data_IF_026451877414
#
_entry.id   IF_026451877414
#
_cell.length_a   1.000
_cell.length_b   1.000
_cell.length_c   1.000
_cell.angle_alpha   90.00
_cell.angle_beta   90.00
_cell.angle_gamma   90.00
#
_symmetry.space_group_name_H-M   'P 1'
#
loop_
_entity.id
_entity.type
_entity.pdbx_description
1 polymer ?
#
# COMPACT_ATOMS: atom_id res chain seq x y z
N UNK A 1 -4.26 -11.23 -4.48
CA UNK A 1 -3.83 -11.26 -3.73
C UNK A 1 -3.11 -12.70 -4.04
N UNK A 2 -1.83 -12.53 -3.42
CA UNK A 2 -0.67 -13.66 -3.77
C UNK A 2 -1.47 -15.09 -3.27
N UNK A 3 -1.97 -16.07 -3.57
CA UNK A 3 -2.24 -17.18 -3.01
C UNK A 3 -1.34 -17.97 -2.54
N UNK A 4 0.19 -17.73 -3.14
CA UNK A 4 1.12 -18.96 -2.70
C UNK A 4 0.82 -20.17 -3.08
N UNK A 5 1.98 -20.87 -3.31
CA UNK A 5 1.78 -22.40 -3.58
C UNK A 5 2.57 -23.48 -2.81
N UNK A 6 2.55 -24.91 -2.66
CA UNK A 6 3.81 -25.49 -1.91
C UNK A 6 4.31 -26.19 -3.54
N UNK A 7 5.25 -27.27 -2.84
CA UNK A 7 5.98 -27.88 -3.58
C UNK A 7 5.91 -29.23 -3.14
N UNK A 8 5.44 -30.38 -4.40
CA UNK A 8 5.46 -31.80 -3.79
C UNK A 8 6.24 -32.06 -2.78
N UNK A 9 5.73 -32.54 -1.86
CA UNK A 9 6.73 -32.95 -0.72
C UNK A 9 7.42 -32.03 0.73
N UNK A 10 7.07 -30.69 -0.05
CA UNK A 10 7.26 -29.66 1.60
C UNK A 10 6.16 -29.01 2.01
N UNK A 11 6.41 -29.11 3.02
CA UNK A 11 5.17 -28.82 4.02
C UNK A 11 5.30 -27.01 3.51
N UNK A 12 6.39 -26.58 3.56
CA UNK A 12 6.36 -24.48 3.40
C UNK A 12 5.97 -24.43 2.05
N UNK A 13 4.82 -22.92 2.66
CA UNK A 13 4.36 -21.80 1.46
C UNK A 13 5.38 -21.57 1.26
N UNK A 14 5.01 -21.27 -0.32
CA UNK A 14 6.22 -20.48 -1.08
C UNK A 14 5.10 -19.01 -1.67
N UNK A 15 5.18 -17.89 -1.26
CA UNK A 15 4.87 -16.58 -1.44
C UNK A 15 5.95 -15.86 -2.23
N UNK A 16 4.99 -14.87 -3.61
CA UNK A 16 6.13 -13.71 -4.01
C UNK A 16 6.07 -12.42 -3.08
N UNK A 17 7.08 -12.05 -2.57
CA UNK A 17 7.29 -10.83 -2.21
C UNK A 17 8.25 -9.81 -2.61
N UNK A 18 8.50 -8.41 -2.66
CA UNK A 18 8.85 -7.20 -2.92
C UNK A 18 9.45 -6.92 -2.23
N UNK A 19 11.39 -6.68 -2.06
CA UNK A 19 11.47 -5.45 -0.81
C UNK A 19 11.74 -4.34 -1.62
N UNK A 20 11.54 -3.56 -0.71
CA UNK A 20 11.67 -1.89 -1.86
C UNK A 20 12.68 -0.97 -0.46
N UNK A 21 14.05 -0.36 -0.52
CA UNK A 21 14.83 0.45 -0.46
C UNK A 21 14.43 2.01 -0.46
N UNK A 22 14.26 2.87 -0.40
CA UNK A 22 13.91 4.00 -0.83
C UNK A 22 14.54 5.16 0.19
N UNK A 23 13.75 6.54 0.12
CA UNK A 23 13.71 8.04 0.92
C UNK A 23 12.12 7.54 1.05
N UNK A 24 12.21 8.10 2.53
CA UNK A 24 10.81 8.39 2.97
C UNK A 24 10.49 10.39 2.90
N UNK A 25 9.16 11.17 2.09
CA UNK A 25 8.98 12.28 2.37
C UNK A 25 7.57 12.30 3.35
N UNK A 26 7.47 13.22 3.72
CA UNK A 26 6.44 14.03 4.52
C UNK A 26 5.64 14.92 3.17
N UNK A 27 4.39 14.64 3.09
CA UNK A 27 3.58 15.58 2.22
C UNK A 27 3.12 16.55 3.23
N UNK A 28 3.31 18.02 2.99
CA UNK A 28 3.51 19.30 3.62
C UNK A 28 1.77 19.78 3.73
N UNK A 29 1.76 19.67 1.99
CA UNK A 29 0.10 20.53 1.93
C UNK A 29 -1.17 19.61 2.57
N UNK A 30 -1.85 20.19 2.78
CA UNK A 30 -3.53 19.76 3.56
C UNK A 30 -3.82 19.12 2.29
N UNK A 31 -3.85 20.22 0.69
CA UNK A 31 -4.35 19.81 -0.64
C UNK A 31 -4.16 18.66 -0.83
N UNK A 32 -2.81 18.54 -0.99
CA UNK A 32 -2.05 17.70 -1.64
C UNK A 32 -2.67 16.08 -1.12
N UNK A 33 -2.32 16.59 0.50
CA UNK A 33 -2.83 14.63 1.19
C UNK A 33 -3.92 14.61 0.90
N UNK A 34 -4.87 15.86 0.92
CA UNK A 34 -6.27 14.99 0.76
C UNK A 34 -6.69 14.44 -0.40
N UNK A 35 -6.13 14.91 -1.39
CA UNK A 35 -6.00 14.61 -3.38
C UNK A 35 -5.38 13.06 -3.24
N UNK A 36 -4.31 12.82 -2.47
CA UNK A 36 -3.67 11.08 -2.15
C UNK A 36 -4.60 10.38 -1.75
N UNK A 37 -5.05 10.71 -0.80
CA UNK A 37 -6.37 10.56 0.01
C UNK A 37 -7.54 9.97 -0.69
N UNK A 38 -8.07 10.86 -1.54
CA UNK A 38 -8.99 10.60 -2.66
C UNK A 38 -9.00 8.99 -3.40
N UNK A 39 -7.26 9.41 -4.04
CA UNK A 39 -6.73 8.41 -4.88
C UNK A 39 -7.16 7.15 -4.23
N UNK A 40 -6.60 7.22 -2.71
CA UNK A 40 -6.37 5.73 -2.48
C UNK A 40 -8.11 5.44 -2.16
N UNK A 41 -8.62 6.46 -1.40
CA UNK A 41 -10.58 5.88 -1.29
C UNK A 41 -10.76 5.26 -2.49
N UNK A 42 -10.38 6.43 -3.71
CA UNK A 42 -11.30 5.23 -4.80
C UNK A 42 -10.86 4.12 -5.44
N UNK A 43 -9.40 3.50 -5.01
CA UNK A 43 -9.40 2.36 -5.50
C UNK A 43 -9.61 1.35 -4.72
N UNK A 44 -10.09 1.66 -3.66
CA UNK A 44 -10.87 0.29 -2.42
C UNK A 44 -12.01 0.70 -1.67
N UNK A 45 -12.75 2.11 -2.07
CA UNK A 45 -14.17 2.09 -1.48
C UNK A 45 -14.65 1.46 -2.74
N UNK A 46 -16.46 1.41 -2.14
CA UNK A 46 -17.05 0.91 -3.38
C UNK A 46 -17.96 1.97 -4.01
N UNK A 47 -17.69 3.31 -3.31
CA UNK A 47 -18.59 4.73 -4.07
C UNK A 47 -17.60 5.95 -3.95
N UNK A 48 -17.65 6.74 -4.75
CA UNK A 48 -16.75 8.36 -4.41
C UNK A 48 -17.47 9.13 -3.41
N UNK A 49 -18.87 8.81 -3.01
CA UNK A 49 -19.71 9.63 -1.89
C UNK A 49 -19.15 8.80 -0.79
N UNK A 50 -18.94 8.03 -0.53
CA UNK A 50 -18.30 7.04 0.92
C UNK A 50 -16.70 7.80 0.87
N UNK A 51 -16.30 7.28 -0.14
CA UNK A 51 -14.49 8.36 0.00
C UNK A 51 -14.56 9.85 0.49
N UNK A 52 -15.51 10.91 -0.22
CA UNK A 52 -15.69 12.36 0.08
C UNK A 52 -16.13 12.05 1.68
N UNK A 53 -17.03 12.06 2.31
CA UNK A 53 -17.53 11.21 3.63
C UNK A 53 -16.23 11.56 4.74
N UNK A 54 -15.54 10.41 4.61
CA UNK A 54 -14.27 9.84 5.15
C UNK A 54 -13.35 10.58 5.39
N UNK A 55 -12.97 11.63 4.08
CA UNK A 55 -11.98 12.69 3.80
C UNK A 55 -12.97 14.11 4.50
N UNK A 56 -13.86 14.15 4.84
CA UNK A 56 -14.55 14.98 5.43
C UNK A 56 -14.80 14.76 7.15
N UNK A 57 -14.85 13.71 7.64
CA UNK A 57 -14.59 13.04 9.02
C UNK A 57 -13.32 13.22 9.53
N UNK A 58 -12.25 12.58 8.70
CA UNK A 58 -11.00 12.17 9.17
C UNK A 58 -10.09 12.91 8.38
N UNK A 59 -9.71 13.34 7.01
CA UNK A 59 -8.96 13.68 6.00
C UNK A 59 -7.93 14.86 6.56
N UNK A 60 -8.39 15.80 7.04
CA UNK A 60 -7.54 16.89 8.31
C UNK A 60 -6.68 15.87 9.08
N UNK A 61 -6.78 14.84 9.50
CA UNK A 61 -5.79 13.67 10.71
C UNK A 61 -4.95 13.24 9.97
N UNK A 62 -4.82 13.36 8.60
CA UNK A 62 -3.93 12.15 8.00
C UNK A 62 -2.86 12.69 7.75
N UNK A 63 -1.61 12.17 7.91
CA UNK A 63 -0.46 12.01 6.97
C UNK A 63 0.36 11.56 6.03
N UNK A 64 0.40 12.03 5.00
CA UNK A 64 1.10 10.92 3.68
C UNK A 64 2.20 11.12 3.99
N UNK A 65 3.02 9.74 3.65
CA UNK A 65 4.41 9.91 3.91
C UNK A 65 4.39 9.23 2.04
N UNK A 66 4.99 9.90 1.17
CA UNK A 66 5.80 9.46 -0.18
C UNK A 66 6.93 8.36 0.19
N UNK A 67 7.27 7.32 0.23
CA UNK A 67 8.57 6.44 -0.60
C UNK A 67 8.95 6.88 -1.62
N UNK A 68 9.96 7.56 -1.97
CA UNK A 68 11.00 7.71 -3.04
C UNK A 68 11.85 6.44 -3.60
N UNK A 69 11.49 5.64 -4.75
CA UNK A 69 12.03 4.05 -4.54
C UNK A 69 13.58 4.05 -5.03
N UNK A 70 14.45 3.88 -4.58
CA UNK A 70 15.67 3.30 -5.02
C UNK A 70 16.29 2.21 -5.24
N UNK A 71 15.77 1.28 -4.87
CA UNK A 71 16.11 -0.27 -5.20
C UNK A 71 14.75 -1.22 -4.98
N UNK A 72 14.16 -1.92 -5.85
CA UNK A 72 13.20 -3.30 -6.08
C UNK A 72 13.81 -4.16 -5.91
N UNK A 73 13.20 -5.52 -5.20
CA UNK A 73 13.97 -6.99 -5.45
C UNK A 73 12.60 -7.61 -5.42
N UNK A 74 12.41 -8.47 -6.32
CA UNK A 74 11.41 -10.00 -5.85
C UNK A 74 12.11 -11.02 -5.57
N UNK A 75 11.45 -11.05 -4.62
CA UNK A 75 11.72 -12.53 -3.54
C UNK A 75 10.98 -13.78 -3.69
N UNK A 76 11.47 -14.69 -3.93
CA UNK A 76 10.14 -16.10 -3.98
C UNK A 76 11.01 -16.40 -2.19
N UNK A 77 9.77 -16.05 -0.98
CA UNK A 77 9.50 -16.67 0.21
C UNK A 77 9.26 -18.23 0.60
N UNK A 78 10.02 -18.82 1.12
CA UNK A 78 9.89 -20.05 1.74
C UNK A 78 9.65 -20.35 3.02
N UNK A 79 8.24 -20.37 3.49
CA UNK A 79 8.06 -20.04 4.99
C UNK A 79 7.79 -21.20 5.77
N UNK A 80 9.22 -21.98 6.20
CA UNK A 80 9.75 -23.33 6.25
C UNK A 80 9.79 -22.58 8.03
#
# INVERSE_FOLDING_TARGET
MDEGYRKDGEWALNIKSVIIFGQMKKIETAQETVEIVRQIGLKYFPTAESVEEEIRKAGAYVQILELSIDHITGKLVNES
#
